data_IF_208916382456
#
_entry.id   IF_208916382456
#
_cell.length_a   1.000
_cell.length_b   1.000
_cell.length_c   1.000
_cell.angle_alpha   90.00
_cell.angle_beta   90.00
_cell.angle_gamma   90.00
#
_symmetry.space_group_name_H-M   'P 1'
#
loop_
_entity.id
_entity.type
_entity.pdbx_description
1 polymer ?
#
# COMPACT_ATOMS: atom_id res chain seq x y z
N UNK A 1 11.66 -16.25 11.23
CA UNK A 1 11.74 -15.63 10.32
C UNK A 1 11.76 -14.08 11.18
N UNK A 2 12.88 -13.39 10.63
CA UNK A 2 13.13 -12.06 10.59
C UNK A 2 12.41 -11.05 10.53
N UNK A 3 11.33 -10.38 10.87
CA UNK A 3 9.98 -10.12 10.76
C UNK A 3 9.81 -8.93 9.12
N UNK A 4 8.84 -9.39 8.12
CA UNK A 4 8.17 -9.17 7.59
C UNK A 4 7.38 -8.34 7.92
N UNK A 5 7.38 -7.97 9.10
CA UNK A 5 6.19 -7.29 10.07
C UNK A 5 6.44 -5.28 9.47
N UNK A 6 5.61 -4.76 9.94
CA UNK A 6 5.52 -3.30 10.16
C UNK A 6 6.75 -2.82 10.98
N UNK A 7 7.36 -1.99 10.90
CA UNK A 7 8.59 -1.57 11.88
C UNK A 7 7.37 -0.46 13.07
N UNK A 8 7.72 -1.09 14.46
CA UNK A 8 7.26 0.04 15.04
C UNK A 8 7.75 1.63 15.45
N UNK A 9 7.85 2.21 15.13
CA UNK A 9 8.19 3.62 15.13
C UNK A 9 7.48 4.37 16.81
N UNK A 10 6.37 3.85 17.06
CA UNK A 10 5.61 4.62 18.52
C UNK A 10 4.63 3.69 18.91
N UNK A 11 3.88 4.27 19.84
CA UNK A 11 3.29 3.48 21.13
C UNK A 11 2.11 3.10 19.67
N UNK A 12 1.57 3.75 19.14
CA UNK A 12 0.72 3.84 18.24
C UNK A 12 0.61 4.19 16.65
N UNK A 13 1.87 3.84 16.33
CA UNK A 13 2.49 3.99 15.01
C UNK A 13 3.54 3.06 14.21
N UNK A 14 3.13 2.48 12.93
CA UNK A 14 4.37 1.53 12.58
C UNK A 14 4.21 1.96 11.16
N UNK A 15 5.65 1.53 10.18
CA UNK A 15 6.12 2.04 8.89
C UNK A 15 6.06 1.17 8.39
N UNK A 16 5.52 1.25 7.57
CA UNK A 16 5.22 -0.11 6.16
C UNK A 16 6.56 0.20 5.13
N UNK A 17 7.61 -1.16 5.14
CA UNK A 17 8.12 -1.04 3.59
C UNK A 17 7.99 -1.64 3.07
N UNK A 18 8.45 -1.72 2.30
CA UNK A 18 8.18 -2.63 0.48
C UNK A 18 9.64 -2.61 -0.25
N UNK A 19 9.22 -2.22 -1.54
CA UNK A 19 10.11 -2.51 -2.44
C UNK A 19 11.45 -1.76 -1.89
N UNK A 20 11.50 -0.40 -1.17
CA UNK A 20 12.51 0.82 -1.41
C UNK A 20 12.76 0.92 0.34
N UNK A 21 13.95 0.33 0.86
CA UNK A 21 14.11 0.80 2.50
C UNK A 21 13.93 2.14 2.72
N UNK A 22 14.28 2.79 1.43
CA UNK A 22 15.01 4.50 1.75
C UNK A 22 13.54 4.53 1.65
N UNK A 23 12.47 4.41 1.05
CA UNK A 23 11.39 5.07 0.81
C UNK A 23 9.82 4.31 1.05
N UNK A 24 9.74 4.39 2.62
CA UNK A 24 8.88 3.47 3.60
C UNK A 24 7.65 4.08 1.67
N UNK A 25 6.02 2.98 2.16
CA UNK A 25 5.31 2.97 1.22
C UNK A 25 4.06 3.68 2.46
N UNK A 26 3.71 2.89 3.37
CA UNK A 26 2.85 3.70 4.19
C UNK A 26 3.23 3.49 5.59
N UNK A 27 2.51 4.30 6.47
CA UNK A 27 2.33 4.62 7.83
C UNK A 27 0.81 3.93 8.40
N UNK A 28 0.57 2.27 9.31
CA UNK A 28 -0.27 2.30 9.94
C UNK A 28 -0.56 3.05 11.27
N UNK A 29 -1.20 3.85 11.23
CA UNK A 29 -1.89 3.96 12.87
C UNK A 29 -2.75 3.50 13.84
N UNK A 30 -2.69 3.31 14.51
CA UNK A 30 -3.73 2.80 15.89
C UNK A 30 -4.66 4.07 16.18
N UNK A 31 -6.00 4.06 16.28
CA UNK A 31 -6.84 4.94 16.90
C UNK A 31 -7.84 4.06 17.27
N UNK A 32 -8.36 5.65 18.11
CA UNK A 32 -9.20 4.67 19.82
C UNK A 32 -8.43 4.11 20.38
N UNK A 33 -7.44 3.78 20.79
CA UNK A 33 -6.44 2.93 21.95
C UNK A 33 -7.36 2.47 23.44
N UNK A 34 -8.40 3.31 23.61
CA UNK A 34 -9.23 3.47 24.64
C UNK A 34 -10.36 2.60 24.12
N UNK A 35 -10.43 2.07 23.10
CA UNK A 35 -12.44 1.48 22.68
C UNK A 35 -11.74 -0.14 22.43
N UNK A 36 -12.35 -0.86 22.66
CA UNK A 36 -12.56 -2.63 22.94
C UNK A 36 -12.62 -2.96 21.53
N UNK A 37 -12.55 -2.59 19.99
CA UNK A 37 -11.97 -2.81 18.96
C UNK A 37 -11.21 -1.58 18.57
N UNK A 38 -9.74 -2.64 18.13
CA UNK A 38 -8.58 -2.09 17.90
C UNK A 38 -9.04 -1.19 16.13
N UNK A 39 -8.67 -0.22 15.83
CA UNK A 39 -8.61 0.46 14.68
C UNK A 39 -7.52 1.14 13.95
N UNK A 40 -7.19 0.33 13.28
CA UNK A 40 -5.84 0.85 12.42
C UNK A 40 -6.48 1.86 11.02
N UNK A 41 -5.62 3.13 10.83
CA UNK A 41 -5.86 3.84 9.42
C UNK A 41 -4.29 3.38 9.05
N UNK A 42 -3.90 2.83 7.50
CA UNK A 42 -3.06 2.95 6.78
C UNK A 42 -3.23 4.15 5.64
N UNK A 43 -2.25 5.51 6.29
CA UNK A 43 -1.98 6.53 4.84
C UNK A 43 -0.85 6.12 4.31
N UNK A 44 -0.67 7.34 3.41
CA UNK A 44 0.34 7.29 2.33
C UNK A 44 1.58 7.46 3.58
N UNK A 45 3.34 6.96 3.33
CA UNK A 45 3.80 7.79 3.67
C UNK A 45 4.61 9.43 3.35
N UNK A 46 4.10 10.75 4.16
CA UNK A 46 5.17 11.76 3.97
C UNK A 46 5.28 11.85 4.86
N UNK A 47 6.45 12.53 5.07
CA UNK A 47 7.40 13.32 6.11
C UNK A 47 6.29 14.91 6.62
N UNK A 48 5.56 15.46 5.82
CA UNK A 48 4.52 16.45 5.76
C UNK A 48 3.08 15.24 6.26
N UNK A 49 3.02 15.50 7.55
CA UNK A 49 1.51 14.79 7.74
C UNK A 49 0.20 14.97 6.50
N UNK A 50 0.45 16.61 6.34
CA UNK A 50 -0.97 17.45 5.38
C UNK A 50 -0.53 16.35 4.28
N UNK A 51 -0.15 15.77 3.63
CA UNK A 51 0.31 15.25 2.48
C UNK A 51 -0.06 13.47 2.40
N UNK A 52 -0.16 13.22 3.82
CA UNK A 52 -0.95 11.82 3.89
C UNK A 52 -1.76 11.95 3.61
N UNK A 53 -2.21 10.54 2.55
CA UNK A 53 -3.56 10.10 1.88
C UNK A 53 -4.04 8.90 3.12
N UNK A 54 -5.32 8.66 2.77
CA UNK A 54 -5.79 7.66 3.88
C UNK A 54 -5.77 6.35 2.98
N UNK A 55 -5.66 5.36 2.65
CA UNK A 55 -5.62 4.17 1.72
C UNK A 55 -6.81 3.27 2.64
N UNK A 56 -6.79 3.27 3.92
CA UNK A 56 -7.83 2.58 4.68
C UNK A 56 -8.16 2.59 6.26
N UNK A 57 -9.01 1.61 6.41
CA UNK A 57 -9.19 1.44 7.81
C UNK A 57 -9.26 -0.36 8.07
N UNK A 58 -8.81 -0.72 8.80
CA UNK A 58 -8.65 -2.28 9.14
C UNK A 58 -9.06 -2.33 10.94
N UNK A 59 -9.46 -3.48 11.34
CA UNK A 59 -9.40 -3.99 12.70
C UNK A 59 -8.47 -4.50 13.28
N UNK A 60 -7.24 -5.10 12.48
CA UNK A 60 -6.39 -5.17 12.69
C UNK A 60 -5.15 -4.67 12.64
N UNK A 61 -3.91 -5.08 12.93
CA UNK A 61 -2.46 -4.56 11.95
C UNK A 61 -1.97 -5.51 11.06
N UNK A 62 -2.33 -6.93 11.33
CA UNK A 62 -2.31 -7.90 10.25
C UNK A 62 -2.61 -6.91 8.72
N UNK A 63 -4.32 -6.89 8.96
CA UNK A 63 -4.72 -6.72 7.76
C UNK A 63 -4.24 -5.55 6.83
N UNK A 64 -4.21 -4.38 7.85
CA UNK A 64 -3.76 -2.93 7.74
C UNK A 64 -1.70 -3.22 6.90
N UNK A 65 -1.11 -3.77 7.42
CA UNK A 65 -0.10 -4.65 6.56
C UNK A 65 -0.29 -5.07 5.16
N UNK A 66 -1.07 -6.56 5.00
CA UNK A 66 -1.48 -6.87 4.30
C UNK A 66 -1.99 -6.07 2.83
N UNK A 67 -3.20 -4.67 3.25
CA UNK A 67 -3.75 -3.88 2.46
C UNK A 67 -2.44 -3.12 1.62
N UNK A 68 -0.88 -2.93 1.89
CA UNK A 68 0.30 -2.55 1.37
C UNK A 68 0.86 -3.40 0.61
N UNK A 69 0.88 -3.19 -0.82
CA UNK A 69 1.04 -4.10 -1.82
C UNK A 69 2.65 -3.76 -2.22
N UNK A 70 3.20 -4.81 -2.21
CA UNK A 70 4.50 -4.09 -3.29
C UNK A 70 4.06 -3.85 -4.78
N UNK A 71 4.91 -3.21 -5.62
CA UNK A 71 4.80 -2.65 -6.25
C UNK A 71 5.30 -4.01 -7.29
N UNK A 72 4.32 -3.98 -8.47
CA UNK A 72 5.35 -5.51 -9.31
C UNK A 72 6.11 -4.45 -10.70
N UNK A 73 6.98 -5.23 -10.46
CA UNK A 73 7.70 -4.85 -12.06
C UNK A 73 6.96 -4.04 -13.13
N UNK A 74 7.66 -3.41 -13.60
CA UNK A 74 6.89 -2.61 -15.02
C UNK A 74 7.03 -3.52 -15.72
N UNK A 75 7.67 -4.65 -15.97
CA UNK A 75 7.92 -6.03 -17.31
C UNK A 75 6.58 -6.95 -17.11
N UNK A 76 5.38 -6.82 -15.70
CA UNK A 76 4.90 -7.29 -15.63
C UNK A 76 3.46 -6.76 -16.23
N UNK A 77 3.13 -5.22 -17.09
CA UNK A 77 2.14 -5.51 -17.57
C UNK A 77 1.69 -6.40 -18.65
N UNK A 78 0.88 -6.96 -18.24
CA UNK A 78 0.37 -7.87 -19.48
C UNK A 78 0.11 -7.68 -20.38
N UNK A 79 0.41 -7.76 -21.79
CA UNK A 79 0.22 -7.45 -23.04
C UNK A 79 -1.64 -6.92 -22.68
N UNK A 80 -1.85 -6.17 -22.68
CA UNK A 80 -3.22 -5.91 -23.13
C UNK A 80 -4.07 -6.90 -24.41
N UNK A 81 -4.62 -7.94 -24.01
CA UNK A 81 -4.16 -8.40 -25.11
C UNK A 81 -5.89 -7.90 -26.21
N UNK A 82 -6.71 -6.76 -25.77
CA UNK A 82 -7.56 -5.93 -26.62
C UNK A 82 -6.94 -5.40 -27.47
N UNK A 83 -6.36 -5.27 -28.71
CA UNK A 83 -5.58 -4.48 -29.00
C UNK A 83 -5.24 -4.96 -30.83
N UNK A 84 -5.86 -6.50 -31.08
CA UNK A 84 -5.57 -7.07 -32.13
C UNK A 84 -6.64 -7.23 -33.49
N UNK A 85 -7.78 -6.38 -32.94
CA UNK A 85 -8.65 -6.03 -34.20
C UNK A 85 -9.01 -5.07 -34.66
N UNK A 86 -8.31 -4.30 -35.27
CA UNK A 86 -8.61 -2.81 -36.01
C UNK A 86 -7.87 -2.17 -36.92
N UNK A 87 -6.88 -3.12 -38.05
CA UNK A 87 -6.78 -2.04 -38.99
C UNK A 87 -6.78 -3.74 -40.43
N UNK A 88 -8.13 -3.85 -40.99
CA UNK A 88 -7.83 -4.26 -42.19
C UNK A 88 -8.70 -2.91 -42.71
N UNK A 89 -7.99 -2.07 -43.19
CA UNK A 89 -8.24 -1.15 -44.47
C UNK A 89 -6.89 -0.65 -45.06
N UNK A 90 -6.87 -1.28 -46.17
CA UNK A 90 -6.23 -0.67 -47.51
C UNK A 90 -6.80 -0.88 -48.68
N UNK A 91 -8.14 -0.27 -49.44
CA UNK A 91 -8.30 -0.36 -50.71
C UNK A 91 -6.91 0.05 -51.66
N UNK A 92 -6.26 -0.80 -52.36
CA UNK A 92 -5.81 -0.33 -53.55
C UNK A 92 -5.95 -1.35 -54.54
#
# INVERSE_FOLDING_TARGET
MVGDGPIRISALEWVVIRNNPRYPKALIRRVDPDKPTEHYRVVTFDIDPSRRELLGRYGSLSAANDSVHYELPTDHQPASHFGMYENRKNYE
#
